data_IF_875925471829
#
_entry.id   IF_875925471829
#
_cell.length_a   1.000
_cell.length_b   1.000
_cell.length_c   1.000
_cell.angle_alpha   90.00
_cell.angle_beta   90.00
_cell.angle_gamma   90.00
#
_symmetry.space_group_name_H-M   'P 1'
#
loop_
_entity.id
_entity.type
_entity.pdbx_description
1 polymer ?
#
# COMPACT_ATOMS: atom_id res chain seq x y z
N UNK A 1 -16.20 3.10 -4.50
CA UNK A 1 -14.56 2.75 -4.84
C UNK A 1 -14.28 2.26 -5.98
N UNK A 2 -14.80 1.20 -6.76
CA UNK A 2 -15.15 0.45 -7.85
C UNK A 2 -14.19 1.52 -9.11
N UNK A 3 -15.19 2.40 -9.53
CA UNK A 3 -15.30 3.39 -10.65
C UNK A 3 -13.74 4.80 -10.22
N UNK A 4 -13.57 4.49 -9.16
CA UNK A 4 -11.91 5.13 -8.85
C UNK A 4 -11.07 4.60 -9.18
N UNK A 5 -10.82 3.10 -8.45
CA UNK A 5 -9.78 2.46 -8.78
C UNK A 5 -9.52 1.59 -9.75
N UNK A 6 -10.72 1.86 -10.63
CA UNK A 6 -10.07 2.06 -12.53
C UNK A 6 -9.75 2.81 -13.03
N UNK A 7 -9.72 4.13 -12.23
CA UNK A 7 -8.68 5.07 -12.81
C UNK A 7 -7.32 4.65 -12.53
N UNK A 8 -7.30 4.03 -11.77
CA UNK A 8 -5.49 3.61 -11.55
C UNK A 8 -5.55 2.22 -12.01
N UNK A 9 -5.84 1.88 -12.49
CA UNK A 9 -6.05 0.02 -13.30
C UNK A 9 -6.22 -0.88 -12.22
N UNK A 10 -6.83 -0.41 -11.37
CA UNK A 10 -7.04 -1.61 -10.47
C UNK A 10 -8.94 -2.44 -11.11
N UNK A 11 -9.18 -3.47 -11.75
CA UNK A 11 -10.00 -3.75 -12.15
C UNK A 11 -10.70 -5.42 -11.71
N UNK A 12 -9.11 -5.71 -11.16
CA UNK A 12 -9.59 -7.30 -10.73
C UNK A 12 -10.22 -7.61 -9.00
N UNK A 13 -11.43 -7.63 -9.40
CA UNK A 13 -12.25 -7.27 -7.80
C UNK A 13 -12.41 -8.87 -7.66
N UNK A 14 -12.25 -8.74 -6.20
CA UNK A 14 -12.29 -9.82 -4.99
C UNK A 14 -13.32 -9.57 -4.15
N UNK A 15 -13.80 -10.75 -3.13
CA UNK A 15 -14.14 -10.80 -2.19
C UNK A 15 -14.35 -11.66 -1.29
N UNK A 16 -13.34 -11.98 0.25
CA UNK A 16 -13.31 -13.46 1.13
C UNK A 16 -14.87 -13.54 1.90
N UNK A 17 -15.72 -12.54 1.91
CA UNK A 17 -17.04 -12.49 2.82
C UNK A 17 -17.69 -11.76 2.94
N UNK A 18 -19.64 -11.30 2.20
CA UNK A 18 -19.96 -10.56 1.95
C UNK A 18 -21.07 -11.08 2.66
N UNK A 19 -21.32 -10.90 4.31
CA UNK A 19 -22.61 -11.26 4.78
C UNK A 19 -22.92 -10.07 5.79
N UNK A 20 -24.05 -10.00 6.82
CA UNK A 20 -24.75 -9.15 7.59
C UNK A 20 -23.50 -8.87 8.49
N UNK A 21 -22.53 -9.83 9.23
CA UNK A 21 -22.23 -10.13 10.12
C UNK A 21 -20.00 -9.42 9.50
N UNK A 22 -20.24 -9.70 8.04
CA UNK A 22 -18.72 -9.19 7.98
C UNK A 22 -19.04 -8.87 6.26
N UNK A 23 -18.65 -7.97 5.71
CA UNK A 23 -18.36 -7.62 4.36
C UNK A 23 -16.67 -7.09 3.83
N UNK A 24 -16.24 -7.76 2.49
CA UNK A 24 -15.45 -7.47 2.13
C UNK A 24 -15.58 -6.89 0.61
N UNK A 25 -14.92 -5.91 0.34
CA UNK A 25 -14.74 -5.62 -1.34
C UNK A 25 -13.44 -4.97 -1.09
N UNK A 26 -12.63 -5.82 -2.08
CA UNK A 26 -11.59 -5.66 -3.00
C UNK A 26 -11.26 -5.98 -4.34
N UNK A 27 -10.77 -4.71 -4.56
CA UNK A 27 -10.10 -4.43 -6.36
C UNK A 27 -8.70 -4.06 -6.28
N UNK A 28 -8.17 -4.79 -7.08
CA UNK A 28 -6.57 -4.81 -7.36
C UNK A 28 -6.36 -4.62 -8.72
N UNK A 29 -5.07 -4.16 -8.97
CA UNK A 29 -4.56 -4.37 -10.64
C UNK A 29 -3.89 -3.21 -10.39
N UNK A 30 -2.69 -3.12 -11.96
CA UNK A 30 -1.75 -2.06 -11.59
C UNK A 30 -0.33 -2.05 -10.88
N UNK A 31 -0.55 -3.07 -9.44
CA UNK A 31 0.03 -2.25 -8.43
C UNK A 31 -0.57 -2.12 -7.39
N UNK A 32 -1.78 -1.36 -7.19
CA UNK A 32 -3.20 -0.86 -6.83
C UNK A 32 -3.55 -1.80 -5.86
N UNK A 33 -4.71 -1.44 -4.46
CA UNK A 33 -5.03 -2.51 -3.78
C UNK A 33 -5.84 -0.89 -3.02
N UNK A 34 -7.55 -1.42 -3.48
CA UNK A 34 -8.49 -0.46 -2.87
C UNK A 34 -9.03 -2.22 -2.48
N UNK A 35 -9.39 -1.72 -1.03
CA UNK A 35 -10.12 -2.72 -0.10
C UNK A 35 -11.14 -2.03 0.69
N UNK A 36 -12.33 -2.17 0.93
CA UNK A 36 -13.51 -1.61 1.90
C UNK A 36 -13.83 -2.73 2.70
N UNK A 37 -13.53 -2.43 3.94
CA UNK A 37 -13.07 -3.91 5.13
C UNK A 37 -14.43 -3.35 5.90
N UNK A 38 -15.34 -4.34 6.55
CA UNK A 38 -16.31 -4.12 7.46
C UNK A 38 -16.48 -5.66 8.33
N UNK A 39 -16.51 -5.77 9.47
CA UNK A 39 -15.95 -6.42 10.58
C UNK A 39 -17.09 -5.82 11.65
N UNK A 40 -16.41 -5.38 12.29
CA UNK A 40 -16.94 -4.78 13.46
C UNK A 40 -17.26 -2.78 13.28
N UNK A 41 -16.18 -2.25 12.45
CA UNK A 41 -16.54 -0.97 11.94
C UNK A 41 -16.35 -1.60 10.46
N UNK A 42 -16.51 -0.37 9.70
CA UNK A 42 -16.05 -0.24 8.33
C UNK A 42 -14.74 0.66 7.93
N UNK A 43 -13.75 0.46 7.15
CA UNK A 43 -12.45 0.63 6.79
C UNK A 43 -12.09 0.83 5.05
N UNK A 44 -12.03 2.01 4.65
CA UNK A 44 -11.48 2.09 3.69
C UNK A 44 -9.76 2.27 3.50
N UNK A 45 -9.15 1.26 2.72
CA UNK A 45 -7.78 1.18 2.85
C UNK A 45 -7.33 1.15 1.25
N UNK A 46 -6.55 1.84 1.16
CA UNK A 46 -5.91 2.45 -0.29
C UNK A 46 -4.27 1.99 -0.17
N UNK A 47 -3.99 0.76 -0.41
CA UNK A 47 -2.58 0.82 -1.01
C UNK A 47 -1.99 0.82 -2.71
N UNK A 48 -0.76 1.94 -3.10
CA UNK A 48 -0.52 2.21 -3.69
C UNK A 48 1.06 1.57 -4.72
N UNK A 49 1.01 1.39 -5.90
CA UNK A 49 2.12 0.81 -6.82
C UNK A 49 3.56 1.13 -5.73
N UNK A 50 4.45 0.75 -6.15
CA UNK A 50 5.89 1.03 -5.21
C UNK A 50 6.68 2.34 -6.43
N UNK A 51 6.28 3.16 -5.49
CA UNK A 51 7.21 4.76 -6.02
C UNK A 51 8.37 4.74 -5.46
N UNK A 52 9.56 5.44 -5.73
CA UNK A 52 10.36 6.06 -5.56
C UNK A 52 10.55 7.05 -4.70
N UNK A 53 11.17 7.13 -3.55
CA UNK A 53 10.99 8.35 -2.52
C UNK A 53 11.85 9.77 -3.40
N UNK A 54 11.12 10.68 -3.19
CA UNK A 54 11.80 11.86 -3.73
C UNK A 54 13.43 12.25 -4.04
N UNK A 55 13.66 11.58 -2.75
CA UNK A 55 15.13 11.86 -2.34
C UNK A 55 15.53 10.94 -3.64
N UNK A 56 14.96 10.07 -3.89
CA UNK A 56 16.02 8.99 -5.44
C UNK A 56 15.42 9.91 -6.47
N UNK A 57 14.43 10.45 -6.54
CA UNK A 57 14.24 11.09 -7.54
C UNK A 57 15.34 12.34 -7.84
N UNK A 58 15.50 12.74 -7.15
CA UNK A 58 16.28 13.69 -7.24
C UNK A 58 17.72 13.02 -7.21
N UNK A 59 18.36 11.68 -7.55
CA UNK A 59 19.85 11.52 -7.68
C UNK A 59 19.87 11.93 -9.05
N UNK A 60 20.94 11.56 -9.62
CA UNK A 60 21.17 11.46 -11.24
C UNK A 60 20.78 10.00 -11.30
N UNK A 61 20.47 9.83 -11.90
CA UNK A 61 19.98 8.48 -13.18
C UNK A 61 21.02 7.75 -13.14
N UNK A 62 20.98 6.06 -12.88
CA UNK A 62 21.95 5.42 -13.13
C UNK A 62 22.87 5.00 -11.69
N UNK A 63 22.77 6.32 -10.94
CA UNK A 63 23.74 6.15 -9.46
C UNK A 63 22.70 5.30 -8.34
N UNK A 64 23.47 4.63 -7.76
CA UNK A 64 23.15 3.59 -6.61
C UNK A 64 22.80 4.86 -5.28
N UNK A 65 21.83 4.68 -4.85
CA UNK A 65 21.60 5.71 -3.71
C UNK A 65 22.63 5.35 -2.60
N UNK A 66 22.80 6.20 -1.79
CA UNK A 66 23.71 6.08 -0.72
C UNK A 66 23.12 5.16 0.33
N UNK A 67 24.09 4.78 1.17
CA UNK A 67 23.79 3.84 1.94
C UNK A 67 22.97 4.34 3.47
N UNK A 68 21.99 4.12 3.51
CA UNK A 68 21.50 4.98 5.23
C UNK A 68 22.70 5.16 6.12
N UNK A 69 22.35 6.20 6.63
CA UNK A 69 23.42 6.36 8.06
C UNK A 69 23.57 4.95 8.87
N UNK A 70 24.54 4.53 9.77
CA UNK A 70 24.52 3.62 10.42
C UNK A 70 24.41 4.21 11.55
N UNK A 71 22.60 4.44 12.30
CA UNK A 71 23.42 4.71 14.11
C UNK A 71 23.07 3.89 14.90
N UNK A 72 24.27 4.32 15.66
CA UNK A 72 24.83 3.38 17.07
C UNK A 72 23.69 3.21 17.98
N UNK A 73 23.14 1.28 18.12
CA UNK A 73 23.00 1.31 18.87
C UNK A 73 23.03 1.14 20.14
N UNK A 74 22.86 2.30 20.73
CA UNK A 74 23.45 1.98 22.11
C UNK A 74 22.74 0.60 23.18
N UNK A 75 23.27 -0.78 22.67
CA UNK A 75 22.69 -1.83 23.92
C UNK A 75 22.95 -0.82 25.22
N UNK A 76 21.95 -0.87 25.90
CA UNK A 76 21.44 -0.93 27.31
C UNK A 76 21.95 -2.14 27.93
N UNK A 77 22.80 -1.87 29.10
CA UNK A 77 23.40 -2.81 29.64
C UNK A 77 22.73 -3.47 30.62
N UNK A 78 22.02 -4.67 30.80
CA UNK A 78 21.37 -5.59 31.42
C UNK A 78 21.69 -5.42 32.71
#
# INVERSE_FOLDING_TARGET
MREEAAKYGATTESSLFNESAKRDYDVQGNGYEFRLLQIKFATLNITGDCFLLQKVLDLPAGQLPPEPPIWPTTSTPH
#
